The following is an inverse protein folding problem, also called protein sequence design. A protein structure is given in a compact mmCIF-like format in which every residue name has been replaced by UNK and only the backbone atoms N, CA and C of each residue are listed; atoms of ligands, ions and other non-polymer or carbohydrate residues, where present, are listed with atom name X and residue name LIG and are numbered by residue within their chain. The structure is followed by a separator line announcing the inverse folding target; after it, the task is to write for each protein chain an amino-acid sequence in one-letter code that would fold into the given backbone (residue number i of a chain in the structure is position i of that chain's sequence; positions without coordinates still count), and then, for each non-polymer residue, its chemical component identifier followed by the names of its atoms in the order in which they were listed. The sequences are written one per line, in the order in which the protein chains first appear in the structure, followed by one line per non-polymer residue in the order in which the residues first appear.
data_IF_098036502501
#
_entry.id   IF_098036502501
#
_cell.length_a   1.000
_cell.length_b   1.000
_cell.length_c   1.000
_cell.angle_alpha   90.00
_cell.angle_beta   90.00
_cell.angle_gamma   90.00
#
_symmetry.space_group_name_H-M   'P 1'
#
loop_
_entity.id
_entity.type
_entity.pdbx_description
1 polymer ?
#
# COMPACT_ATOMS: atom_id res chain seq x y z
N UNK A 1 10.86 -4.49 -0.10
CA UNK A 1 8.97 -4.28 0.19
C UNK A 1 8.42 -4.31 -1.51
N UNK A 2 7.50 -4.76 -1.36
CA UNK A 2 6.31 -5.28 -2.43
C UNK A 2 6.69 -4.57 -3.63
N UNK A 3 6.41 -3.01 -3.69
CA UNK A 3 6.94 -1.84 -4.85
C UNK A 3 8.34 -2.80 -5.71
N UNK A 4 9.58 -2.50 -4.62
CA UNK A 4 10.42 -3.02 -5.46
C UNK A 4 11.35 -4.52 -6.03
N UNK A 5 10.56 -5.32 -5.08
CA UNK A 5 10.81 -6.89 -4.82
C UNK A 5 11.69 -6.88 -3.74
N UNK A 6 12.29 -6.19 -3.17
CA UNK A 6 12.96 -6.79 -1.87
C UNK A 6 12.45 -7.21 -1.05
N UNK A 7 13.11 -8.30 -0.11
CA UNK A 7 12.92 -8.56 0.71
C UNK A 7 12.43 -8.04 1.99
N UNK A 8 11.41 -8.49 3.26
CA UNK A 8 10.62 -7.90 3.99
C UNK A 8 11.64 -7.07 5.13
N UNK A 9 12.80 -7.49 5.41
CA UNK A 9 14.11 -7.75 6.43
C UNK A 9 14.38 -6.16 6.38
N UNK A 10 14.87 -6.37 4.70
CA UNK A 10 15.36 -5.30 4.50
C UNK A 10 14.56 -3.60 3.88
N UNK A 11 13.74 -3.80 4.42
CA UNK A 11 12.78 -2.54 4.07
C UNK A 11 12.84 -1.21 5.91
N UNK A 12 13.15 -0.67 5.55
CA UNK A 12 12.76 0.33 6.37
C UNK A 12 12.14 1.34 6.21
N UNK A 13 11.17 1.69 7.05
CA UNK A 13 9.96 3.13 6.36
C UNK A 13 10.29 4.57 6.73
N UNK A 14 10.10 5.36 6.34
CA UNK A 14 11.06 6.87 6.69
C UNK A 14 10.78 7.50 8.19
N UNK A 15 11.43 8.05 8.43
CA UNK A 15 12.02 8.10 9.71
C UNK A 15 10.33 8.49 10.36
N UNK A 16 10.00 8.13 11.60
CA UNK A 16 8.74 8.55 12.49
C UNK A 16 7.64 6.97 12.29
N UNK A 17 7.60 6.50 11.43
CA UNK A 17 7.21 5.02 11.13
C UNK A 17 7.45 4.16 11.71
N UNK A 18 6.87 3.11 12.03
CA UNK A 18 7.60 1.98 12.72
C UNK A 18 6.97 0.98 11.97
N UNK A 19 7.80 -0.32 11.50
CA UNK A 19 7.00 -1.64 10.53
C UNK A 19 6.34 -2.31 11.87
N UNK A 20 4.45 -2.35 11.65
CA UNK A 20 4.37 -2.98 12.41
C UNK A 20 3.94 -4.20 11.91
N UNK A 21 3.77 -3.90 10.64
CA UNK A 21 2.70 -5.21 10.00
C UNK A 21 3.52 -6.99 10.35
N UNK A 22 4.91 -6.95 9.87
CA UNK A 22 5.98 -7.88 10.61
C UNK A 22 6.19 -8.10 11.76
N UNK A 23 6.05 -7.15 12.74
CA UNK A 23 5.83 -7.49 14.54
C UNK A 23 4.48 -6.79 15.03
N UNK A 24 3.65 -7.41 15.21
CA UNK A 24 2.14 -6.83 15.46
C UNK A 24 2.25 -6.36 16.87
N UNK A 25 3.49 -7.05 17.86
CA UNK A 25 3.82 -6.64 19.34
C UNK A 25 4.12 -4.99 18.87
N UNK A 26 4.41 -4.32 17.75
CA UNK A 26 5.42 -3.34 18.17
C UNK A 26 4.01 -1.97 17.65
N UNK A 27 4.28 -1.10 18.46
CA UNK A 27 3.17 0.07 18.01
C UNK A 27 3.61 1.43 18.93
N UNK A 28 3.47 2.31 17.67
CA UNK A 28 4.05 3.61 18.34
C UNK A 28 3.61 3.86 19.53
N UNK A 29 4.23 4.53 20.74
CA UNK A 29 3.91 5.15 21.95
C UNK A 29 2.60 6.01 21.68
N UNK A 30 2.72 6.80 20.63
CA UNK A 30 1.62 7.58 20.43
C UNK A 30 1.11 7.38 19.26
N UNK A 31 -0.52 7.57 18.95
CA UNK A 31 -1.32 7.55 17.93
C UNK A 31 -0.24 8.72 16.82
N UNK A 32 -0.25 7.80 15.54
CA UNK A 32 0.00 8.79 14.43
C UNK A 32 -0.75 10.27 14.13
N UNK A 33 -0.50 11.57 13.74
CA UNK A 33 -1.00 12.42 13.19
C UNK A 33 -1.66 12.30 11.98
N UNK A 34 -2.88 12.48 11.94
CA UNK A 34 -3.89 12.84 10.68
C UNK A 34 -2.61 13.24 9.50
N UNK A 35 -2.05 14.49 9.76
CA UNK A 35 -0.78 15.14 8.83
C UNK A 35 0.20 13.93 8.51
N UNK A 36 0.54 13.65 9.66
CA UNK A 36 2.08 12.26 9.81
C UNK A 36 1.33 10.97 8.30
N UNK A 37 0.23 10.87 8.77
CA UNK A 37 -0.18 10.06 8.03
C UNK A 37 -1.03 10.34 6.48
N UNK A 38 -1.06 11.35 6.47
CA UNK A 38 -1.33 12.15 4.91
C UNK A 38 0.37 12.55 4.06
N UNK A 39 1.46 12.91 4.95
CA UNK A 39 2.70 12.65 4.24
C UNK A 39 2.82 12.08 3.91
N UNK A 40 3.27 10.47 4.39
CA UNK A 40 4.12 9.29 4.19
C UNK A 40 2.94 8.64 3.29
N UNK A 41 1.46 8.94 2.87
CA UNK A 41 1.07 8.23 1.68
C UNK A 41 1.18 9.00 0.80
N UNK A 42 1.41 10.53 0.66
CA UNK A 42 1.98 11.08 -0.60
C UNK A 42 3.60 10.74 -0.86
N UNK A 43 4.33 10.42 -0.14
CA UNK A 43 5.74 9.73 -0.21
C UNK A 43 5.28 8.49 -0.88
N UNK A 44 4.45 7.90 -0.03
CA UNK A 44 4.58 6.54 -0.53
C UNK A 44 3.51 6.42 -1.93
N UNK A 45 2.58 7.27 -2.37
CA UNK A 45 1.88 7.24 -3.76
C UNK A 45 3.22 7.52 -4.70
N UNK A 46 4.04 8.95 -4.62
CA UNK A 46 5.11 9.33 -5.33
C UNK A 46 6.29 7.90 -5.52
N UNK A 47 6.49 7.21 -4.92
CA UNK A 47 7.15 5.96 -5.05
C UNK A 47 6.47 5.49 -5.87
N UNK A 48 5.57 4.70 -6.14
CA UNK A 48 4.61 3.59 -6.42
C UNK A 48 4.58 4.61 -7.49
N UNK A 49 4.15 5.86 -8.34
CA UNK A 49 4.22 6.33 -9.15
C UNK A 49 5.56 6.21 -10.57
N UNK A 50 6.45 6.62 -9.21
CA UNK A 50 7.91 6.28 -10.17
C UNK A 50 8.39 5.19 -10.37
N UNK A 51 8.34 4.13 -9.48
CA UNK A 51 8.25 2.42 -9.37
C UNK A 51 7.41 2.33 -11.51
N UNK A 52 5.97 2.41 -11.04
CA UNK A 52 5.13 2.09 -11.74
C UNK A 52 5.72 2.36 -13.42
N UNK A 53 6.23 3.79 -13.48
CA UNK A 53 6.76 4.31 -14.69
C UNK A 53 7.62 3.91 -14.96
N UNK A 54 8.88 3.53 -14.52
CA UNK A 54 9.95 2.85 -14.44
C UNK A 54 9.91 1.32 -14.87
N UNK A 55 9.02 0.98 -14.79
CA UNK A 55 8.63 -0.80 -14.49
C UNK A 55 8.97 -0.95 -16.42
N UNK A 56 10.06 -1.86 -16.70
CA UNK A 56 10.50 -2.67 -18.07
C UNK A 56 9.42 -3.94 -17.87
N UNK A 57 9.68 -4.64 -18.84
CA UNK A 57 8.53 -5.57 -19.04
C UNK A 57 9.11 -6.73 -18.63
N UNK A 58 10.97 -6.96 -18.78
CA UNK A 58 11.68 -7.49 -17.95
C UNK A 58 11.89 -7.54 -16.88
N UNK A 59 11.67 -6.61 -16.06
CA UNK A 59 11.66 -6.42 -14.51
C UNK A 59 10.23 -6.72 -13.97
N UNK A 60 9.38 -6.56 -14.80
CA UNK A 60 7.65 -7.20 -14.21
C UNK A 60 7.95 -8.36 -14.25
N UNK A 61 8.36 -9.16 -15.30
CA UNK A 61 8.55 -10.89 -15.07
C UNK A 61 9.31 -10.99 -14.20
N UNK A 62 10.09 -10.47 -13.65
CA UNK A 62 11.20 -11.15 -12.42
C UNK A 62 10.38 -11.89 -11.41
N UNK A 63 10.54 -13.09 -11.05
CA UNK A 63 10.26 -13.87 -9.83
C UNK A 63 11.05 -13.64 -8.41
N UNK A 64 10.29 -13.08 -7.41
CA UNK A 64 10.64 -13.20 -6.45
C UNK A 64 10.46 -14.24 -5.07
N UNK A 65 11.27 -15.43 -4.75
CA UNK A 65 10.94 -16.13 -3.92
C UNK A 65 11.22 -15.72 -2.57
N UNK A 66 11.85 -14.90 -2.02
CA UNK A 66 12.31 -14.40 -0.98
C UNK A 66 11.10 -13.94 0.26
N UNK A 67 9.88 -14.00 -0.44
CA UNK A 67 8.78 -13.80 0.51
C UNK A 67 7.62 -14.88 1.39
N UNK A 68 7.80 -15.44 2.06
CA UNK A 68 7.17 -16.31 2.84
C UNK A 68 6.02 -16.99 2.68
N UNK A 69 5.02 -16.04 2.22
CA UNK A 69 3.95 -16.32 1.93
C UNK A 69 3.44 -16.37 0.30
N UNK A 70 4.65 -16.56 -0.65
CA UNK A 70 4.65 -17.10 -2.08
C UNK A 70 4.94 -18.70 -2.02
N UNK A 71 5.53 -18.80 -1.19
CA UNK A 71 5.97 -20.43 -1.17
C UNK A 71 7.23 -20.87 -2.23
N UNK A 72 7.24 -21.73 -2.78
CA UNK A 72 8.55 -22.35 -4.05
C UNK A 72 8.05 -21.87 -5.04
N UNK A 73 6.83 -21.17 -5.73
CA UNK A 73 6.72 -20.91 -6.57
C UNK A 73 7.34 -19.65 -6.72
N UNK A 74 7.27 -18.39 -5.60
CA UNK A 74 7.52 -16.96 -6.08
C UNK A 74 6.26 -16.24 -6.80
N UNK A 75 6.41 -15.27 -6.77
CA UNK A 75 5.81 -14.58 -6.82
C UNK A 75 6.70 -13.07 -8.13
N UNK A 76 5.61 -13.02 -9.36
CA UNK A 76 6.34 -12.43 -10.42
C UNK A 76 6.21 -10.16 -9.64
N UNK A 77 6.99 -9.78 -10.22
CA UNK A 77 7.04 -8.24 -9.73
C UNK A 77 6.02 -7.85 -9.97
N UNK A 78 5.19 -8.08 -11.50
CA UNK A 78 4.12 -7.57 -11.90
C UNK A 78 2.68 -7.96 -10.63
N UNK A 79 2.41 -9.27 -10.50
CA UNK A 79 1.93 -10.12 -9.34
C UNK A 79 2.27 -9.22 -8.33
N UNK A 80 3.03 -9.26 -7.84
CA UNK A 80 3.38 -8.10 -6.67
C UNK A 80 2.62 -6.74 -6.32
N UNK A 81 2.56 -5.72 -7.44
CA UNK A 81 2.09 -4.36 -8.20
C UNK A 81 0.74 -4.83 -8.00
N UNK A 82 -0.07 -5.98 -8.34
CA UNK A 82 -1.44 -6.22 -8.47
C UNK A 82 -2.22 -6.82 -6.46
N UNK A 83 -0.98 -7.31 -6.23
CA UNK A 83 -1.62 -7.76 -4.51
C UNK A 83 -0.84 -5.79 -4.29
N UNK A 84 -0.11 -5.57 -4.11
CA UNK A 84 -0.42 -3.93 -3.52
C UNK A 84 -1.67 -3.19 -3.47
N UNK A 85 -2.26 -3.53 -4.73
CA UNK A 85 -3.55 -2.57 -5.09
C UNK A 85 -4.49 -3.56 -4.43
N UNK A 86 -4.79 -4.91 -4.31
CA UNK A 86 -5.41 -5.26 -3.45
C UNK A 86 -5.57 -4.94 -2.23
N UNK A 87 -4.34 -5.26 -1.58
CA UNK A 87 -3.73 -4.89 0.14
C UNK A 87 -4.29 -3.69 0.15
N UNK A 88 -3.87 -2.62 -0.37
CA UNK A 88 -4.44 -1.15 -0.13
C UNK A 88 -6.24 -1.07 -0.51
N UNK A 89 -6.83 -1.50 -1.32
CA UNK A 89 -8.02 -1.89 -1.56
C UNK A 89 -8.70 -2.31 -0.27
N UNK A 90 -7.81 -3.31 0.47
CA UNK A 90 -8.89 -4.30 1.60
C UNK A 90 -8.78 -3.53 2.64
N UNK A 91 -7.44 -2.49 2.94
CA UNK A 91 -6.97 -1.28 4.54
C UNK A 91 -7.87 -0.14 4.39
N UNK A 92 -8.09 0.11 2.68
CA UNK A 92 -9.09 0.72 2.94
C UNK A 92 -10.57 1.17 2.94
N UNK A 93 -10.99 -0.11 2.57
CA UNK A 93 -12.22 -0.57 2.76
C UNK A 93 -12.51 -0.88 4.54
N UNK A 94 -11.70 -1.51 5.22
CA UNK A 94 -12.27 -1.51 6.66
C UNK A 94 -11.59 -0.17 7.23
N UNK A 95 -10.77 0.34 7.02
CA UNK A 95 -11.38 1.82 7.60
C UNK A 95 -12.49 2.71 7.33
N UNK A 96 -12.82 2.72 6.22
CA UNK A 96 -14.00 2.86 5.90
C UNK A 96 -15.35 2.39 6.52
N UNK A 97 -15.40 1.15 6.83
CA UNK A 97 -16.12 0.20 7.46
C UNK A 97 -15.93 0.83 9.10
N UNK A 98 -14.93 1.18 9.38
CA UNK A 98 -14.58 1.70 11.10
C UNK A 98 -15.22 2.90 10.83
N UNK A 99 -14.62 4.04 9.81
CA UNK A 99 -15.65 5.04 10.29
C UNK A 99 -16.96 5.55 10.32
N UNK A 100 -17.44 4.59 9.14
CA UNK A 100 -18.98 4.46 9.25
C UNK A 100 -19.70 3.83 10.63
N UNK A 101 -18.77 3.00 11.55
CA UNK A 101 -19.18 2.37 12.75
C UNK A 101 -19.25 3.28 13.75
N UNK A 102 -18.13 4.46 13.48
CA UNK A 102 -18.47 5.82 14.41
C UNK A 102 -19.11 6.89 14.03
N UNK A 103 -20.06 6.54 13.11
CA UNK A 103 -20.97 7.42 12.31
C UNK A 103 -20.39 8.79 11.54
N UNK A 104 -19.42 8.86 11.00
CA UNK A 104 -18.59 9.14 10.16
C UNK A 104 -19.47 8.87 8.69
N UNK A 105 -20.69 9.97 8.11
CA UNK A 105 -21.68 9.62 6.68
C UNK A 105 -20.76 9.08 5.08
N UNK A 106 -21.39 8.37 4.89
CA UNK A 106 -20.71 7.85 3.30
C UNK A 106 -20.64 9.04 2.53
N UNK A 107 -21.40 10.52 2.85
CA UNK A 107 -21.21 10.92 1.60
C UNK A 107 -20.06 12.07 1.80
N UNK A 108 -19.29 11.45 3.03
CA UNK A 108 -17.75 12.27 3.26
C UNK A 108 -16.71 11.44 2.98
N UNK A 109 -17.19 10.35 2.24
CA UNK A 109 -15.96 9.42 2.50
C UNK A 109 -15.43 9.00 0.62
N UNK A 110 -16.07 10.08 -0.46
CA UNK A 110 -16.05 10.07 -1.53
C UNK A 110 -14.83 9.04 -2.10
N UNK A 111 -14.59 7.76 -1.96
CA UNK A 111 -13.87 6.83 -2.73
C UNK A 111 -14.43 6.67 -4.17
N UNK A 112 -15.38 5.80 -3.77
CA UNK A 112 -16.63 5.45 -5.01
C UNK A 112 -16.61 5.96 -6.24
N UNK A 113 -17.41 7.31 -5.74
CA UNK A 113 -18.01 7.97 -7.18
C UNK A 113 -16.91 8.79 -8.34
N UNK A 114 -15.79 8.49 -7.90
CA UNK A 114 -14.83 8.97 -8.71
C UNK A 114 -14.42 8.62 -10.23
N UNK A 115 -14.93 7.25 -10.74
CA UNK A 115 -14.68 6.47 -11.58
C UNK A 115 -15.97 6.66 -12.96
N UNK A 116 -16.80 7.67 -12.64
CA UNK A 116 -18.10 8.52 -13.35
C UNK A 116 -17.42 9.31 -14.19
N UNK A 117 -16.55 9.91 -13.77
CA UNK A 117 -16.09 11.37 -14.61
C UNK A 117 -14.57 11.38 -15.63
N UNK A 118 -14.29 10.39 -15.82
CA UNK A 118 -13.44 10.10 -16.54
C UNK A 118 -12.86 9.88 -18.30
N UNK A 119 -13.40 10.75 -18.65
CA UNK A 119 -13.34 10.84 -20.34
C UNK A 119 -14.35 12.36 -21.02
N UNK A 120 -13.60 13.22 -20.80
CA UNK A 120 -13.33 14.58 -21.64
C UNK A 120 -12.05 15.45 -21.93
N UNK A 121 -11.78 15.09 -22.37
CA UNK A 121 -10.22 16.26 -22.90
C UNK A 121 -10.30 15.81 -24.29
#
# INVERSE_FOLDING_TARGET
MYLSGSPEEDFTPPALFLWTEGNPAVSPEQPYTKEELLTYLAATRRTCHATLFALTDERAHQTISSYPWTGEQGVSILELHLYTMRHVQEHAAQLLLFLGQHGIPDEALTTVARAKHGHQT
#
